data_IF_328535604110
#
_entry.id   IF_328535604110
#
_cell.length_a   1.000
_cell.length_b   1.000
_cell.length_c   1.000
_cell.angle_alpha   90.00
_cell.angle_beta   90.00
_cell.angle_gamma   90.00
#
_symmetry.space_group_name_H-M   'P 1'
#
loop_
_entity.id
_entity.type
_entity.pdbx_description
1 polymer ?
#
# COMPACT_ATOMS: atom_id res chain seq x y z
N UNK A 1 70.61 23.65 -14.99
CA UNK A 1 69.65 22.48 -14.67
C UNK A 1 68.67 23.21 -14.10
N UNK A 2 67.31 23.39 -15.30
CA UNK A 2 66.21 23.26 -14.16
C UNK A 2 64.92 22.62 -14.66
N UNK A 3 64.28 21.99 -13.78
CA UNK A 3 63.31 20.82 -13.74
C UNK A 3 61.77 21.49 -13.96
N UNK A 4 61.12 21.58 -14.86
CA UNK A 4 60.29 22.00 -14.82
C UNK A 4 59.02 21.07 -14.28
N UNK A 5 58.33 21.14 -13.33
CA UNK A 5 57.43 19.89 -12.87
C UNK A 5 55.88 20.24 -13.49
N UNK A 6 55.63 19.68 -14.81
CA UNK A 6 53.97 20.15 -15.62
C UNK A 6 53.18 19.27 -14.26
N UNK A 7 52.37 20.18 -13.94
CA UNK A 7 51.27 19.95 -12.87
C UNK A 7 49.98 19.84 -14.03
N UNK A 8 49.42 18.94 -14.72
CA UNK A 8 48.37 18.03 -15.04
C UNK A 8 46.91 18.10 -14.59
N UNK A 9 46.95 19.24 -14.73
CA UNK A 9 45.13 19.24 -13.82
C UNK A 9 44.43 18.53 -14.02
N UNK A 10 43.67 17.56 -13.16
CA UNK A 10 42.66 16.66 -13.46
C UNK A 10 41.45 17.40 -14.05
N UNK A 11 40.64 17.33 -14.67
CA UNK A 11 39.36 18.07 -14.95
C UNK A 11 38.39 17.40 -14.26
N UNK A 12 37.81 17.63 -13.38
CA UNK A 12 36.74 17.22 -12.87
C UNK A 12 35.64 16.73 -13.67
N UNK A 13 35.51 16.25 -14.06
CA UNK A 13 34.21 15.57 -15.30
C UNK A 13 32.59 16.28 -14.21
N UNK A 14 32.14 16.73 -14.97
CA UNK A 14 30.50 17.39 -14.56
C UNK A 14 29.61 16.35 -14.11
N UNK A 15 29.62 16.79 -12.93
CA UNK A 15 28.50 15.52 -12.02
C UNK A 15 26.94 15.36 -12.90
N UNK A 16 26.70 14.42 -13.68
CA UNK A 16 25.42 14.10 -14.68
C UNK A 16 24.41 14.72 -13.97
N UNK A 17 23.84 15.64 -14.41
CA UNK A 17 22.44 16.11 -13.73
C UNK A 17 21.78 14.87 -14.15
N UNK A 18 21.04 14.29 -12.95
CA UNK A 18 20.25 13.17 -13.33
C UNK A 18 18.74 13.56 -14.13
N UNK A 19 18.60 13.32 -14.99
CA UNK A 19 17.47 13.95 -16.17
C UNK A 19 16.56 13.33 -15.52
N UNK A 20 15.70 14.01 -14.85
CA UNK A 20 14.27 14.02 -13.84
C UNK A 20 13.31 13.90 -15.00
N UNK A 21 13.61 13.30 -15.83
CA UNK A 21 12.40 12.51 -17.03
C UNK A 21 11.50 12.18 -15.99
N UNK A 22 10.26 12.35 -15.73
CA UNK A 22 9.06 12.15 -15.44
C UNK A 22 8.88 10.55 -16.41
N UNK A 23 9.14 9.62 -15.54
CA UNK A 23 9.12 8.05 -15.94
C UNK A 23 7.67 8.08 -16.39
N UNK A 24 6.92 7.05 -16.94
CA UNK A 24 5.62 7.06 -18.01
C UNK A 24 5.54 5.76 -17.20
N UNK A 25 4.40 5.70 -16.45
CA UNK A 25 3.71 4.32 -15.56
C UNK A 25 3.73 2.68 -16.82
N UNK A 26 3.86 2.45 -16.60
CA UNK A 26 4.58 0.93 -17.58
C UNK A 26 3.18 -0.34 -16.58
N UNK A 27 2.36 0.17 -15.84
CA UNK A 27 1.76 -1.18 -15.90
C UNK A 27 0.69 -1.50 -16.67
N UNK A 28 0.17 -3.00 -16.36
CA UNK A 28 -0.76 -3.48 -17.65
C UNK A 28 -2.33 -3.94 -17.09
N UNK A 29 -3.12 -4.38 -17.40
CA UNK A 29 -4.17 -4.29 -16.88
C UNK A 29 -4.79 -5.62 -16.21
N UNK A 30 -3.39 -6.31 -15.72
CA UNK A 30 -3.54 -7.26 -14.37
C UNK A 30 -2.69 -6.56 -13.13
N UNK A 31 -2.54 -5.49 -13.39
CA UNK A 31 -1.99 -4.48 -12.21
C UNK A 31 -2.92 -3.81 -11.42
N UNK A 32 -3.68 -3.38 -12.36
CA UNK A 32 -5.36 -2.44 -12.15
C UNK A 32 -6.72 -3.73 -12.17
N UNK A 33 -7.37 -2.95 -11.20
CA UNK A 33 -8.71 -3.33 -11.10
C UNK A 33 -9.87 -2.09 -10.95
N UNK A 34 -10.79 -2.23 -11.68
CA UNK A 34 -11.71 -1.67 -11.65
C UNK A 34 -12.67 -0.80 -10.42
N UNK A 35 -13.35 -0.29 -9.97
CA UNK A 35 -14.14 0.12 -8.62
C UNK A 35 -15.75 -0.89 -8.62
N UNK A 36 -15.93 -0.82 -10.09
CA UNK A 36 -16.85 -1.24 -9.79
C UNK A 36 -17.05 -2.83 -10.27
N UNK A 37 -15.75 -3.62 -10.58
CA UNK A 37 -15.51 -4.62 -10.30
C UNK A 37 -15.11 -5.28 -9.20
N UNK A 38 -14.49 -4.61 -7.94
CA UNK A 38 -14.41 -4.72 -6.70
C UNK A 38 -16.04 -4.59 -6.02
N UNK A 39 -16.90 -3.69 -6.57
CA UNK A 39 -18.14 -3.58 -5.65
C UNK A 39 -18.91 -4.15 -6.60
N UNK A 40 -19.02 -5.19 -7.49
CA UNK A 40 -19.81 -5.94 -8.00
C UNK A 40 -19.57 -7.69 -7.40
N UNK A 41 -18.23 -7.91 -6.75
CA UNK A 41 -18.25 -9.04 -6.00
C UNK A 41 -19.36 -9.06 -4.89
N UNK A 42 -19.88 -9.82 -4.73
CA UNK A 42 -20.34 -10.20 -2.99
C UNK A 42 -20.05 -10.59 -2.69
N UNK A 43 -20.42 -9.83 -1.24
CA UNK A 43 -19.74 -9.88 -0.04
C UNK A 43 -17.87 -8.93 0.23
N UNK A 44 -18.36 -7.74 -1.02
CA UNK A 44 -16.73 -7.06 -0.64
C UNK A 44 -16.48 -6.91 0.98
N UNK A 45 -15.66 -6.21 1.60
CA UNK A 45 -15.28 -5.90 2.59
C UNK A 45 -14.20 -5.01 2.75
N UNK A 46 -14.70 -3.77 3.48
CA UNK A 46 -13.82 -1.87 2.63
C UNK A 46 -12.64 -2.34 4.35
N UNK A 47 -11.85 -2.19 4.10
CA UNK A 47 -10.72 -1.97 5.51
C UNK A 47 -10.78 -0.49 6.15
N UNK A 48 -11.12 1.09 5.27
CA UNK A 48 -12.08 2.02 5.31
C UNK A 48 -12.87 2.00 6.41
N UNK A 49 -13.60 1.61 6.07
CA UNK A 49 -14.81 1.20 6.77
C UNK A 49 -14.85 0.44 7.99
N UNK A 50 -14.41 -0.70 7.83
CA UNK A 50 -14.08 -1.52 9.50
C UNK A 50 -13.22 -0.44 10.50
N UNK A 51 -12.25 0.41 9.71
CA UNK A 51 -11.17 1.57 10.57
C UNK A 51 -12.53 2.45 11.28
N UNK A 52 -13.87 2.54 11.05
CA UNK A 52 -14.76 3.32 11.45
C UNK A 52 -15.41 2.90 12.55
N UNK A 53 -15.71 1.73 12.40
CA UNK A 53 -16.61 0.67 13.52
C UNK A 53 -16.20 1.16 14.92
N UNK A 54 -16.82 1.02 15.85
CA UNK A 54 -16.78 0.90 17.41
C UNK A 54 -15.91 -0.44 17.53
N UNK A 55 -15.30 -0.75 18.66
CA UNK A 55 -14.90 -2.45 19.23
C UNK A 55 -16.13 -3.64 19.29
N UNK A 56 -17.22 -2.69 19.81
CA UNK A 56 -18.56 -3.74 20.05
C UNK A 56 -19.06 -4.13 18.55
N UNK A 57 -19.09 -3.32 17.91
CA UNK A 57 -19.27 -3.37 16.31
C UNK A 57 -18.12 -4.61 15.89
N UNK A 58 -17.33 -4.41 16.11
CA UNK A 58 -16.61 -5.04 15.48
C UNK A 58 -16.36 -6.53 16.07
N UNK A 59 -16.63 -6.71 17.18
CA UNK A 59 -17.09 -7.62 17.99
C UNK A 59 -18.37 -8.80 17.44
N UNK A 60 -19.61 -7.74 17.28
CA UNK A 60 -20.97 -8.41 16.67
C UNK A 60 -19.84 -9.11 15.18
N UNK A 61 -19.44 -8.14 14.29
CA UNK A 61 -19.30 -8.50 12.93
C UNK A 61 -18.15 -10.13 13.37
N UNK A 62 -17.53 -10.00 14.05
CA UNK A 62 -16.36 -11.35 14.43
C UNK A 62 -17.35 -12.13 14.74
N UNK A 63 -18.52 -11.96 16.04
CA UNK A 63 -19.03 -13.09 15.93
C UNK A 63 -20.14 -13.68 15.18
N UNK A 64 -20.52 -13.05 13.86
CA UNK A 64 -21.24 -13.35 12.97
C UNK A 64 -20.30 -13.79 12.02
N UNK A 65 -19.48 -14.14 12.06
CA UNK A 65 -18.42 -15.09 11.04
C UNK A 65 -17.52 -16.20 12.04
N UNK A 66 -17.92 -16.63 13.22
CA UNK A 66 -18.09 -17.54 13.70
C UNK A 66 -16.36 -17.22 14.59
N UNK A 67 -15.72 -15.89 15.06
CA UNK A 67 -14.56 -15.53 15.16
C UNK A 67 -14.77 -15.93 17.14
N UNK A 68 -14.12 -16.40 17.40
CA UNK A 68 -14.19 -16.44 19.06
C UNK A 68 -12.93 -16.07 20.28
N UNK A 69 -13.07 -15.63 21.05
CA UNK A 69 -11.93 -15.50 21.92
C UNK A 69 -11.50 -14.08 21.66
N UNK A 70 -12.18 -13.16 21.13
CA UNK A 70 -12.20 -12.01 21.09
C UNK A 70 -12.53 -10.65 22.23
N UNK A 71 -12.69 -11.67 23.26
CA UNK A 71 -13.20 -10.68 24.54
C UNK A 71 -12.22 -9.63 24.53
N UNK A 72 -11.33 -9.69 24.78
CA UNK A 72 -9.81 -8.92 25.62
C UNK A 72 -8.84 -8.31 24.25
N UNK A 73 -9.49 -9.07 23.01
CA UNK A 73 -8.80 -8.13 22.08
C UNK A 73 -8.58 -7.64 21.72
N UNK A 74 -7.95 -6.66 20.83
CA UNK A 74 -7.55 -5.13 20.84
C UNK A 74 -8.12 -4.79 19.24
N UNK A 75 -8.53 -3.68 18.91
CA UNK A 75 -9.33 -3.30 17.90
C UNK A 75 -8.59 -3.57 16.85
N UNK A 76 -7.32 -3.85 16.66
CA UNK A 76 -5.96 -4.45 15.84
C UNK A 76 -6.49 -5.40 15.28
N UNK A 77 -6.22 -6.39 15.91
CA UNK A 77 -6.67 -7.88 16.26
C UNK A 77 -7.73 -8.39 15.74
N UNK A 78 -8.77 -8.04 16.03
CA UNK A 78 -10.39 -7.91 16.01
C UNK A 78 -10.37 -7.38 13.94
N UNK A 79 -10.19 -6.74 13.75
CA UNK A 79 -10.16 -6.27 12.50
C UNK A 79 -9.10 -6.85 11.91
N UNK A 80 -8.21 -7.24 11.69
CA UNK A 80 -7.23 -7.93 11.87
C UNK A 80 -8.29 -9.70 11.30
N UNK A 81 -8.09 -10.20 12.48
CA UNK A 81 -8.71 -11.38 12.23
C UNK A 81 -10.52 -11.90 11.44
N UNK A 82 -11.11 -10.22 11.47
CA UNK A 82 -12.05 -10.47 10.58
C UNK A 82 -11.14 -10.23 8.97
N UNK A 83 -10.80 -9.47 8.78
CA UNK A 83 -10.06 -9.40 7.12
C UNK A 83 -9.35 -10.72 6.78
N UNK A 84 -9.05 -11.54 7.65
CA UNK A 84 -8.07 -12.86 7.56
C UNK A 84 -9.32 -13.81 7.37
N UNK A 85 -10.52 -13.82 7.86
CA UNK A 85 -11.19 -14.95 7.21
C UNK A 85 -12.05 -14.91 6.23
N UNK A 86 -12.38 -13.88 6.08
CA UNK A 86 -13.00 -13.29 5.19
C UNK A 86 -12.34 -13.27 3.75
N UNK A 87 -10.99 -13.21 4.10
CA UNK A 87 -9.99 -13.44 2.37
C UNK A 87 -9.85 -15.10 2.40
N UNK A 88 -9.76 -16.12 3.60
CA UNK A 88 -10.15 -17.46 3.56
C UNK A 88 -11.40 -18.06 2.98
N UNK A 89 -12.89 -17.27 2.53
CA UNK A 89 -13.48 -17.55 1.79
C UNK A 89 -13.81 -16.99 0.10
N UNK A 90 -12.42 -16.50 0.12
CA UNK A 90 -12.32 -15.89 -1.53
C UNK A 90 -12.55 -14.42 -1.50
N UNK A 91 -13.10 -13.93 -0.83
CA UNK A 91 -14.12 -12.66 -0.40
C UNK A 91 -13.20 -11.22 -0.95
N UNK A 92 -12.96 -10.25 -1.70
CA UNK A 92 -12.53 -8.99 -2.07
C UNK A 92 -12.30 -8.35 -1.01
N UNK A 93 -11.01 -7.47 -0.44
CA UNK A 93 -10.79 -6.59 0.37
C UNK A 93 -10.69 -5.36 -0.31
N UNK A 94 -11.04 -4.30 0.18
CA UNK A 94 -10.63 -3.04 -0.63
C UNK A 94 -9.91 -2.43 0.59
N UNK A 95 -8.91 -1.59 0.09
CA UNK A 95 -7.79 -0.77 0.99
C UNK A 95 -7.76 0.34 -0.04
N UNK A 96 -7.89 1.73 1.33
CA UNK A 96 -7.33 2.98 0.80
C UNK A 96 -6.49 3.40 2.04
N UNK A 97 -5.45 4.42 1.77
CA UNK A 97 -4.57 5.25 2.31
C UNK A 97 -3.69 6.37 1.24
N UNK A 98 -2.98 6.80 2.11
CA UNK A 98 -2.02 7.93 1.74
C UNK A 98 -0.61 6.85 1.79
N UNK A 99 -0.14 7.20 0.57
CA UNK A 99 1.07 6.01 0.61
C UNK A 99 2.54 7.19 1.38
N UNK A 100 3.32 6.50 2.06
CA UNK A 100 4.42 7.13 2.90
C UNK A 100 6.03 5.61 2.33
N UNK A 101 6.95 6.05 1.34
CA UNK A 101 7.67 5.42 0.84
C UNK A 101 8.55 5.45 1.69
N UNK A 102 9.32 4.50 2.29
CA UNK A 102 10.20 4.36 3.36
C UNK A 102 11.65 4.13 2.40
N UNK A 103 12.85 4.18 3.16
CA UNK A 103 14.18 4.12 2.40
C UNK A 103 14.72 3.06 1.65
N UNK A 104 14.12 1.91 1.82
CA UNK A 104 14.18 0.98 1.07
C UNK A 104 13.47 0.77 0.02
N UNK A 105 12.68 1.47 -0.61
CA UNK A 105 12.02 1.56 -1.27
C UNK A 105 10.64 0.87 -1.78
N UNK A 106 9.64 -0.09 -0.45
CA UNK A 106 8.49 -0.37 -0.61
C UNK A 106 7.82 1.06 0.46
N UNK A 107 6.42 1.26 0.22
CA UNK A 107 5.89 2.10 0.98
C UNK A 107 4.94 1.30 1.72
N UNK A 108 4.01 2.10 2.55
CA UNK A 108 2.64 2.01 3.39
C UNK A 108 1.73 2.92 2.92
N UNK A 109 0.56 2.04 3.09
CA UNK A 109 -1.21 2.85 2.83
C UNK A 109 -0.94 3.38 3.87
N UNK A 110 -0.97 4.95 4.99
CA UNK A 110 -1.03 5.25 6.04
C UNK A 110 -2.97 5.62 6.08
N UNK A 111 -3.55 5.42 7.21
CA UNK A 111 -4.96 6.16 7.62
C UNK A 111 -4.88 7.20 8.04
N UNK A 112 -5.52 8.49 7.75
CA UNK A 112 -5.92 9.43 8.32
C UNK A 112 -6.73 9.36 9.56
N UNK A 113 -7.34 8.66 9.97
CA UNK A 113 -7.78 8.25 10.76
C UNK A 113 -7.08 7.70 12.34
N UNK A 114 -5.87 6.80 11.95
CA UNK A 114 -4.25 7.26 12.89
C UNK A 114 -3.75 8.42 12.45
N UNK A 115 -3.87 9.33 12.19
CA UNK A 115 -2.84 10.40 11.98
C UNK A 115 -1.84 10.28 11.11
N UNK A 116 -1.91 9.48 9.93
CA UNK A 116 -0.96 8.72 9.36
C UNK A 116 0.24 7.95 9.94
N UNK A 117 -0.23 8.02 11.46
CA UNK A 117 0.98 6.53 12.10
C UNK A 117 1.28 5.47 11.48
N UNK A 118 2.22 5.21 11.92
CA UNK A 118 2.29 3.23 11.90
C UNK A 118 1.67 2.93 12.31
N UNK A 119 1.19 1.66 11.73
CA UNK A 119 -0.14 0.43 12.32
C UNK A 119 0.00 -0.60 12.02
N UNK A 120 -0.60 -1.83 12.68
CA UNK A 120 -0.06 -3.19 12.13
C UNK A 120 -1.35 -3.28 10.75
N UNK A 121 -2.55 -3.16 10.87
CA UNK A 121 -3.29 -2.59 9.83
C UNK A 121 -2.99 -1.52 8.56
N UNK A 122 -1.50 -1.20 8.67
CA UNK A 122 -1.24 -0.34 7.13
C UNK A 122 -1.06 -1.61 5.91
N UNK A 123 -1.23 -1.01 4.73
CA UNK A 123 -1.14 -1.82 3.88
C UNK A 123 -0.02 -1.62 2.89
N UNK A 124 0.85 -2.92 2.36
CA UNK A 124 2.81 -2.85 1.74
C UNK A 124 2.18 -2.61 0.55
N UNK A 125 2.95 -1.65 0.21
CA UNK A 125 2.96 -1.46 -1.25
C UNK A 125 4.60 -1.89 -2.01
N UNK A 126 4.80 -2.41 -2.93
CA UNK A 126 5.88 -2.99 -3.15
C UNK A 126 6.79 -2.17 -4.30
N UNK A 127 8.00 -2.24 -4.08
CA UNK A 127 9.01 -1.36 -4.91
C UNK A 127 8.34 -1.48 -5.97
N UNK A 128 7.80 -2.45 -6.36
CA UNK A 128 7.24 -2.97 -8.24
C UNK A 128 6.57 -1.80 -8.36
N UNK A 129 5.11 -2.12 -7.69
CA UNK A 129 4.00 -1.25 -7.79
C UNK A 129 4.27 0.58 -7.28
N UNK A 130 5.17 0.62 -7.00
CA UNK A 130 5.41 1.92 -6.76
C UNK A 130 6.30 2.32 -8.01
N UNK A 131 7.03 1.63 -8.89
CA UNK A 131 7.48 1.67 -9.92
C UNK A 131 6.94 2.18 -10.71
N UNK A 132 5.87 0.87 -11.29
CA UNK A 132 5.18 0.83 -12.60
C UNK A 132 4.18 1.63 -12.98
N UNK A 133 3.32 2.04 -11.34
CA UNK A 133 2.41 3.29 -11.48
C UNK A 133 3.18 4.45 -10.95
N UNK A 134 4.62 4.91 -10.80
CA UNK A 134 4.89 6.10 -10.36
C UNK A 134 4.24 7.19 -9.86
N UNK A 135 4.36 6.18 -8.37
CA UNK A 135 3.87 6.78 -7.00
C UNK A 135 4.65 7.54 -6.43
N UNK A 136 4.46 8.44 -5.95
CA UNK A 136 4.92 9.15 -4.78
C UNK A 136 4.35 9.02 -3.45
N UNK A 137 5.15 9.71 -2.29
CA UNK A 137 4.82 10.03 -1.08
C UNK A 137 3.76 10.86 -0.78
N UNK A 138 2.42 10.56 -0.49
CA UNK A 138 1.89 11.37 -0.26
C UNK A 138 0.32 11.34 -1.37
N UNK A 139 0.13 10.69 -2.59
CA UNK A 139 -0.33 10.01 -3.34
C UNK A 139 -1.78 9.02 -2.18
N UNK A 140 -2.79 9.19 -2.63
CA UNK A 140 -3.86 8.51 -2.30
C UNK A 140 -4.18 7.27 -3.04
N UNK A 141 -3.94 6.29 -2.64
CA UNK A 141 -3.76 5.10 -3.24
C UNK A 141 -5.05 3.75 -2.93
N UNK A 142 -5.72 3.44 -3.80
CA UNK A 142 -6.75 2.78 -3.34
C UNK A 142 -6.81 0.99 -4.45
N UNK A 143 -7.26 -0.10 -4.07
CA UNK A 143 -7.50 -1.42 -4.60
C UNK A 143 -7.87 -2.33 -4.09
N UNK A 144 -7.73 -3.14 -4.60
CA UNK A 144 -7.57 -4.86 -3.97
C UNK A 144 -6.67 -5.19 -3.43
N UNK A 145 -6.88 -5.84 -1.58
CA UNK A 145 -5.68 -6.16 -1.13
C UNK A 145 -6.14 -7.55 -0.76
N UNK A 146 -4.88 -8.24 -0.83
CA UNK A 146 -4.53 -10.10 0.34
C UNK A 146 -3.82 -9.78 1.13
N UNK A 147 -4.76 -10.74 2.26
CA UNK A 147 -4.16 -11.36 3.58
C UNK A 147 -2.93 -11.34 3.74
N UNK A 148 -1.91 -11.36 4.52
CA UNK A 148 -0.57 -11.91 4.36
C UNK A 148 -0.21 -13.32 4.36
N UNK A 149 0.84 -13.37 3.72
CA UNK A 149 1.09 -15.11 3.52
C UNK A 149 2.04 -15.49 4.76
N UNK A 150 2.22 -16.58 4.97
CA UNK A 150 3.03 -17.36 6.27
C UNK A 150 4.33 -16.13 6.83
N UNK A 151 4.90 -15.63 6.04
CA UNK A 151 6.27 -15.11 6.51
C UNK A 151 5.93 -13.57 6.60
N UNK A 152 4.96 -12.84 5.93
CA UNK A 152 4.55 -11.55 5.83
C UNK A 152 3.81 -11.23 7.27
N UNK A 153 3.73 -10.00 7.56
CA UNK A 153 2.91 -9.16 8.72
C UNK A 153 1.63 -8.53 8.32
N UNK A 154 1.79 -7.57 7.52
CA UNK A 154 1.17 -6.98 6.79
C UNK A 154 -0.06 -7.12 5.39
N UNK A 155 -1.12 -6.75 5.36
CA UNK A 155 -1.92 -6.70 4.44
C UNK A 155 -1.29 -6.39 2.95
N UNK A 156 -1.20 -6.94 2.05
CA UNK A 156 -1.00 -6.36 0.89
C UNK A 156 -1.56 -5.73 -0.21
N UNK A 157 -1.20 -4.60 -0.85
CA UNK A 157 -1.88 -4.12 -2.31
C UNK A 157 -1.87 -5.03 -3.48
N UNK A 158 -2.54 -5.30 -3.98
CA UNK A 158 -2.96 -6.33 -4.82
C UNK A 158 -3.02 -5.95 -6.15
N UNK A 159 -3.69 -5.10 -6.98
CA UNK A 159 -3.97 -4.44 -7.51
C UNK A 159 -4.32 -2.98 -7.51
N UNK A 160 -4.53 -2.01 -7.87
CA UNK A 160 -4.56 -0.75 -8.10
C UNK A 160 -5.80 -0.50 -8.92
N UNK A 161 -6.92 0.19 -8.16
CA UNK A 161 -8.16 0.50 -8.88
C UNK A 161 -8.14 2.53 -8.80
N UNK A 162 -7.93 3.48 -8.24
CA UNK A 162 -7.55 4.46 -8.56
C UNK A 162 -6.06 5.02 -7.58
N UNK A 163 -5.75 6.26 -7.95
CA UNK A 163 -4.46 7.08 -7.97
C UNK A 163 -5.16 8.73 -7.61
N UNK A 164 -5.18 9.18 -6.04
CA UNK A 164 -5.87 10.32 -6.17
C UNK A 164 -6.84 10.81 -6.78
N UNK A 165 -7.74 9.50 -6.51
CA UNK A 165 -9.01 9.78 -6.87
C UNK A 165 -9.49 9.80 -8.19
N UNK A 166 -8.60 9.31 -8.96
CA UNK A 166 -8.35 8.75 -10.50
C UNK A 166 -8.38 7.34 -11.23
N UNK A 167 -8.82 7.18 -11.92
CA UNK A 167 -8.07 5.79 -12.40
C UNK A 167 -6.94 6.01 -13.04
N UNK A 168 -5.91 5.00 -12.77
CA UNK A 168 -4.72 4.51 -13.70
C UNK A 168 -4.75 4.77 -15.05
N UNK A 169 -3.70 5.87 -15.61
CA UNK A 169 -3.67 6.20 -17.04
C UNK A 169 -1.91 5.92 -17.27
N UNK A 170 -1.96 5.54 -18.67
CA UNK A 170 -0.89 4.78 -19.34
C UNK A 170 -0.19 6.20 -20.08
#
# INVERSE_FOLDING_TARGET
MKNGKNNKGKRRKPRHQRDNRERKPTFTDEDIVSKEELESGNNLISLPELRTKSISELQTTAESMNIVNLARARRQDITFSILKAHAAEDHPIFGEGVLEILQDGFGFLRSSDSSYLAGPDDVYVSPNQIRKFNLHTGDTVSGSVRPPKDNERYFALLKVAEINFEEPEN
#
